data_IF_091075431717
#
_entry.id   IF_091075431717
#
_cell.length_a   1.000
_cell.length_b   1.000
_cell.length_c   1.000
_cell.angle_alpha   90.00
_cell.angle_beta   90.00
_cell.angle_gamma   90.00
#
_symmetry.space_group_name_H-M   'P 1'
#
loop_
_entity.id
_entity.type
_entity.pdbx_description
1 polymer ?
#
# COMPACT_ATOMS: atom_id res chain seq x y z
N UNK A 1 15.30 19.42 -26.30
CA UNK A 1 14.45 20.60 -24.93
C UNK A 1 13.60 20.07 -24.82
N UNK A 2 12.81 19.74 -23.68
CA UNK A 2 11.39 19.54 -23.47
C UNK A 2 10.84 20.68 -23.58
N UNK A 3 9.91 20.71 -24.26
CA UNK A 3 9.13 22.50 -24.16
C UNK A 3 8.57 22.76 -23.00
N UNK A 4 8.39 24.14 -22.56
CA UNK A 4 8.08 25.01 -21.38
C UNK A 4 6.07 24.48 -21.75
N UNK A 5 5.74 24.41 -20.76
CA UNK A 5 4.28 24.07 -20.42
C UNK A 5 3.94 25.00 -19.31
N UNK A 6 3.29 25.97 -20.00
CA UNK A 6 2.43 26.94 -18.49
C UNK A 6 2.05 26.31 -17.29
N UNK A 7 1.10 24.95 -17.84
CA UNK A 7 0.36 24.08 -16.58
C UNK A 7 0.64 23.33 -15.54
N UNK A 8 2.17 23.40 -15.93
CA UNK A 8 3.44 22.76 -14.92
C UNK A 8 3.44 23.99 -13.89
N UNK A 9 2.96 25.41 -13.62
CA UNK A 9 2.89 26.35 -12.98
C UNK A 9 1.35 26.35 -12.33
N UNK A 10 0.58 25.92 -12.38
CA UNK A 10 -0.70 25.84 -12.30
C UNK A 10 -0.25 25.14 -10.31
N UNK A 11 -1.25 25.77 -9.46
CA UNK A 11 -1.40 25.96 -8.00
C UNK A 11 -1.88 25.09 -7.29
N UNK A 12 -1.69 24.91 -6.72
CA UNK A 12 -1.49 23.43 -6.20
C UNK A 12 -2.92 23.73 -5.14
N UNK A 13 -3.84 22.45 -5.24
CA UNK A 13 -4.80 22.90 -4.26
C UNK A 13 -4.50 22.31 -2.56
N UNK A 14 -5.22 22.79 -1.70
CA UNK A 14 -5.07 22.05 -0.28
C UNK A 14 -5.13 20.22 -0.93
N UNK A 15 -5.83 20.02 -1.34
CA UNK A 15 -5.77 18.37 -1.36
C UNK A 15 -4.41 17.92 -1.59
N UNK A 16 -3.99 18.63 -2.50
CA UNK A 16 -2.63 17.89 -3.23
C UNK A 16 -1.56 18.26 -2.59
N UNK A 17 -1.53 19.22 -1.97
CA UNK A 17 -0.41 19.77 -1.15
C UNK A 17 -0.48 18.63 0.22
N UNK A 18 -1.60 18.72 1.09
CA UNK A 18 -2.22 17.50 1.76
C UNK A 18 -1.49 15.85 1.59
N UNK A 19 -2.09 15.37 0.38
CA UNK A 19 -1.52 14.17 -0.24
C UNK A 19 -0.05 14.05 -0.06
N UNK A 20 0.58 15.07 -1.00
CA UNK A 20 2.18 14.98 -0.76
C UNK A 20 2.41 14.92 0.40
N UNK A 21 2.38 15.68 1.66
CA UNK A 21 2.93 15.99 2.54
C UNK A 21 2.94 14.50 3.54
N UNK A 22 1.58 14.26 3.36
CA UNK A 22 1.15 12.29 4.37
C UNK A 22 2.10 11.30 3.55
N UNK A 23 2.05 11.57 2.09
CA UNK A 23 2.96 10.85 1.39
C UNK A 23 4.59 10.79 2.18
N UNK A 24 5.13 12.03 1.90
CA UNK A 24 6.32 12.39 2.37
C UNK A 24 6.63 11.56 4.18
N UNK A 25 5.77 11.95 4.79
CA UNK A 25 5.93 11.04 5.83
C UNK A 25 5.80 9.82 5.97
N UNK A 26 4.95 9.48 5.31
CA UNK A 26 4.79 8.01 5.10
C UNK A 26 6.19 7.21 4.88
N UNK A 27 6.95 7.74 4.19
CA UNK A 27 8.50 7.51 3.25
C UNK A 27 9.00 7.49 4.41
N UNK A 28 9.15 8.52 5.10
CA UNK A 28 9.67 8.96 6.13
C UNK A 28 9.91 8.21 7.59
N UNK A 29 8.59 7.67 7.73
CA UNK A 29 8.65 6.79 8.88
C UNK A 29 8.66 5.30 8.68
N UNK A 30 8.35 4.85 7.38
CA UNK A 30 8.62 3.58 6.89
C UNK A 30 10.28 3.46 7.17
N UNK A 31 10.94 4.32 6.40
CA UNK A 31 12.59 4.23 6.36
C UNK A 31 13.33 4.33 7.48
N UNK A 32 12.33 4.68 8.61
CA UNK A 32 12.99 5.14 10.07
C UNK A 32 12.54 3.75 11.19
N UNK A 33 11.81 2.44 10.42
CA UNK A 33 11.15 1.55 10.84
C UNK A 33 10.04 1.76 11.95
N UNK A 34 9.78 3.67 11.75
CA UNK A 34 8.75 3.41 13.22
C UNK A 34 7.36 3.23 11.89
N UNK A 35 6.72 1.84 12.45
CA UNK A 35 5.69 1.43 11.73
C UNK A 35 4.55 1.41 11.78
N UNK A 36 4.08 1.74 13.30
CA UNK A 36 2.96 2.17 14.04
C UNK A 36 2.50 4.16 13.24
N UNK A 37 3.53 5.08 13.13
CA UNK A 37 3.26 6.44 12.01
C UNK A 37 3.09 5.98 11.15
N UNK A 38 4.14 5.32 10.01
CA UNK A 38 3.57 5.37 8.86
C UNK A 38 2.40 4.36 8.44
N UNK A 39 2.15 3.35 9.79
CA UNK A 39 0.57 2.64 9.31
C UNK A 39 -0.63 3.73 9.65
N UNK A 40 -0.53 5.03 10.35
CA UNK A 40 -1.28 6.03 10.62
C UNK A 40 -1.39 6.71 9.04
N UNK A 41 -0.46 7.15 8.85
CA UNK A 41 -0.14 8.34 7.36
C UNK A 41 -1.29 7.37 6.45
N UNK A 42 -1.08 6.25 6.19
CA UNK A 42 -1.46 5.21 5.19
C UNK A 42 -3.06 5.09 5.63
N UNK A 43 -3.59 5.38 6.53
CA UNK A 43 -4.87 5.36 6.64
C UNK A 43 -5.62 6.38 7.04
N UNK A 44 -4.80 7.37 6.88
CA UNK A 44 -5.69 8.97 6.33
C UNK A 44 -5.13 9.16 4.80
N UNK A 45 -4.35 8.40 4.40
CA UNK A 45 -4.41 8.19 2.54
C UNK A 45 -5.63 7.77 2.33
N UNK A 46 -5.61 6.45 2.27
CA UNK A 46 -6.56 5.65 2.03
C UNK A 46 -7.78 6.30 3.16
N UNK A 47 -7.85 7.33 3.43
CA UNK A 47 -9.47 8.05 4.35
C UNK A 47 -9.49 9.10 2.99
N UNK A 48 -8.62 9.59 2.48
CA UNK A 48 -8.57 10.63 1.37
C UNK A 48 -9.09 10.33 -0.14
N UNK A 49 -8.39 8.82 -0.24
CA UNK A 49 -8.42 7.93 -1.87
C UNK A 49 -9.32 6.32 -1.33
N UNK A 50 -9.94 5.79 -0.88
CA UNK A 50 -10.20 4.57 -0.40
C UNK A 50 -9.88 3.72 -2.08
N UNK A 51 -9.61 4.49 -2.87
CA UNK A 51 -9.38 3.80 -4.32
C UNK A 51 -8.33 3.17 -4.00
N UNK A 52 -7.04 4.01 -3.64
CA UNK A 52 -5.45 4.45 -3.78
C UNK A 52 -4.84 2.67 -3.65
N UNK A 53 -4.93 1.76 -4.52
CA UNK A 53 -4.47 0.68 -4.26
C UNK A 53 -3.06 -0.26 -4.38
N UNK A 54 -2.22 1.19 -3.68
CA UNK A 54 -0.94 1.39 -3.31
C UNK A 54 -0.85 1.19 -2.24
N UNK A 55 -1.66 2.55 -1.51
CA UNK A 55 -2.26 2.83 0.06
C UNK A 55 -2.76 1.27 0.92
N UNK A 56 -3.20 0.50 0.28
CA UNK A 56 -4.31 -0.58 0.35
C UNK A 56 -3.13 -1.54 0.76
N UNK A 57 -2.04 -1.52 -0.24
CA UNK A 57 -1.02 -2.60 -0.27
C UNK A 57 0.05 -2.30 0.84
N UNK A 58 0.22 -1.18 0.84
CA UNK A 58 1.39 -0.72 1.59
C UNK A 58 0.95 -1.16 3.43
N UNK A 59 -1.08 -0.76 3.71
CA UNK A 59 -1.46 -0.80 4.81
C UNK A 59 -0.95 -2.58 5.62
N UNK A 60 -1.53 -3.57 4.22
CA UNK A 60 -1.67 -4.65 4.56
C UNK A 60 0.17 -5.14 5.04
N UNK A 61 1.35 -4.26 4.25
CA UNK A 61 2.67 -4.72 4.70
C UNK A 61 3.22 -4.08 6.13
N UNK A 62 2.56 -2.63 6.41
CA UNK A 62 2.77 -1.84 7.70
C UNK A 62 2.41 -3.24 8.69
N UNK A 63 0.98 -3.24 8.45
CA UNK A 63 0.27 -4.17 9.26
C UNK A 63 1.30 -5.79 9.48
N UNK A 64 1.67 -6.17 8.58
CA UNK A 64 2.26 -7.17 8.89
C UNK A 64 4.03 -6.82 9.81
N UNK A 65 4.36 -5.95 9.45
CA UNK A 65 5.48 -5.70 10.08
C UNK A 65 5.20 -5.50 11.57
N UNK A 66 3.89 -4.94 12.28
CA UNK A 66 3.69 -4.73 13.35
C UNK A 66 2.89 -5.76 14.06
N UNK A 67 2.73 -7.17 13.50
CA UNK A 67 2.55 -8.49 14.04
C UNK A 67 0.85 -8.08 13.78
N UNK A 68 0.29 -7.70 13.60
CA UNK A 68 -0.89 -7.29 12.81
C UNK A 68 -1.67 -8.45 11.43
N UNK A 69 -1.28 -9.62 12.22
CA UNK A 69 -1.22 -10.67 10.27
C UNK A 69 -3.23 -11.19 10.33
N UNK A 70 -4.31 -10.80 10.90
CA UNK A 70 -5.16 -10.98 9.98
C UNK A 70 -5.52 -9.65 9.23
N UNK A 71 -4.88 -8.59 10.08
CA UNK A 71 -5.22 -6.88 9.05
C UNK A 71 -4.15 -7.74 8.13
N UNK A 72 -3.38 -7.56 7.97
CA UNK A 72 -2.19 -8.07 7.12
C UNK A 72 -2.90 -8.59 5.67
N UNK A 73 -3.38 -9.71 6.33
CA UNK A 73 -3.73 -10.52 5.06
C UNK A 73 -4.96 -10.01 4.64
N UNK A 74 -6.21 -9.71 5.19
CA UNK A 74 -7.18 -8.94 4.85
C UNK A 74 -7.05 -8.16 3.25
N UNK A 75 -5.98 -7.14 4.01
CA UNK A 75 -5.28 -5.91 2.77
C UNK A 75 -4.98 -6.47 1.54
N UNK A 76 -3.89 -7.48 1.93
CA UNK A 76 -3.07 -7.91 0.86
C UNK A 76 -3.22 -8.95 -0.11
N UNK A 77 -4.87 -9.87 0.15
CA UNK A 77 -5.77 -10.39 -0.19
C UNK A 77 -6.59 -9.73 -1.19
N UNK A 78 -7.14 -8.48 -0.71
CA UNK A 78 -7.77 -7.23 -1.10
C UNK A 78 -6.89 -6.65 -2.43
N UNK A 79 -5.80 -6.37 -2.46
CA UNK A 79 -4.85 -5.53 -3.34
C UNK A 79 -5.20 -6.82 -4.14
N UNK A 80 -4.49 -8.07 -4.32
CA UNK A 80 -4.38 -9.19 -5.00
C UNK A 80 -5.79 -9.15 -5.56
N UNK A 81 -6.50 -9.01 -5.40
CA UNK A 81 -7.82 -8.96 -6.22
C UNK A 81 -8.29 -7.56 -6.87
N UNK A 82 -8.12 -6.71 -6.52
CA UNK A 82 -8.08 -5.85 -7.39
C UNK A 82 -7.17 -5.48 -8.75
N UNK A 83 -5.93 -6.28 -8.71
CA UNK A 83 -4.69 -5.81 -8.97
C UNK A 83 -4.66 -6.80 -10.00
N UNK A 84 -5.29 -8.17 -10.23
CA UNK A 84 -5.48 -10.20 -10.55
C UNK A 84 -6.34 -9.40 -11.97
N UNK A 85 -5.45 -9.64 -13.40
CA UNK A 85 -6.52 -9.42 -14.20
C UNK A 85 -7.45 -10.57 -14.71
N UNK A 86 -8.18 -11.40 -13.71
CA UNK A 86 -8.78 -12.31 -14.24
C UNK A 86 -8.58 -13.29 -13.33
N UNK A 87 -9.62 -14.24 -12.44
CA UNK A 87 -9.79 -15.47 -11.99
C UNK A 87 -9.04 -16.16 -11.91
N UNK A 88 -8.24 -16.05 -10.51
CA UNK A 88 -7.08 -17.18 -10.24
C UNK A 88 -5.91 -17.23 -11.10
N UNK A 89 -5.37 -16.77 -11.78
CA UNK A 89 -4.11 -16.33 -12.44
C UNK A 89 -3.14 -16.49 -11.13
N UNK A 90 -2.11 -17.16 -11.15
CA UNK A 90 -0.81 -16.81 -10.19
C UNK A 90 -0.07 -15.57 -11.46
N UNK A 91 0.39 -14.77 -10.65
CA UNK A 91 1.31 -13.77 -10.90
C UNK A 91 2.15 -14.14 -11.79
N UNK A 92 2.91 -12.87 -12.89
CA UNK A 92 4.00 -13.29 -13.36
C UNK A 92 4.80 -13.54 -12.69
N UNK A 93 5.84 -14.31 -12.32
CA UNK A 93 7.29 -14.35 -12.13
C UNK A 93 7.85 -13.17 -11.99
N UNK A 94 8.68 -12.63 -10.99
CA UNK A 94 9.53 -11.14 -11.20
C UNK A 94 8.32 -10.15 -10.47
N UNK A 95 7.27 -10.07 -10.57
CA UNK A 95 6.11 -8.91 -10.00
C UNK A 95 6.18 -8.79 -8.92
N UNK A 96 5.72 -7.58 -8.27
CA UNK A 96 5.14 -7.03 -7.20
C UNK A 96 3.65 -7.72 -6.68
N UNK A 97 2.83 -8.39 -7.57
CA UNK A 97 1.85 -9.12 -7.16
C UNK A 97 2.28 -10.27 -6.71
N UNK A 98 3.62 -10.99 -7.51
CA UNK A 98 4.04 -12.08 -6.98
C UNK A 98 4.58 -12.39 -6.18
N UNK A 99 5.35 -10.94 -5.07
CA UNK A 99 6.03 -11.07 -3.77
C UNK A 99 4.67 -10.96 -3.07
N UNK A 100 3.91 -10.07 -3.45
CA UNK A 100 2.38 -10.54 -2.44
C UNK A 100 2.00 -11.22 -2.18
N UNK A 101 1.41 -12.53 -3.16
CA UNK A 101 1.12 -13.31 -3.38
C UNK A 101 1.88 -14.42 -2.71
N UNK A 102 3.69 -14.28 -2.04
CA UNK A 102 4.09 -15.48 -1.53
C UNK A 102 4.14 -14.83 0.29
N UNK A 103 3.71 -13.32 0.51
CA UNK A 103 3.30 -12.89 1.76
C UNK A 103 2.18 -13.58 1.92
N UNK A 104 0.76 -13.17 1.16
CA UNK A 104 -0.66 -13.99 1.50
C UNK A 104 -0.55 -15.42 1.76
N UNK A 105 0.69 -16.21 1.02
CA UNK A 105 1.02 -17.88 1.37
C UNK A 105 1.36 -18.13 2.28
N UNK A 106 1.98 -17.00 3.26
CA UNK A 106 2.90 -17.32 4.59
C UNK A 106 2.01 -16.76 5.53
N UNK A 107 1.54 -15.60 5.76
CA UNK A 107 0.37 -15.29 6.19
C UNK A 107 -0.84 -16.33 6.75
N UNK A 108 -1.36 -16.97 5.87
CA UNK A 108 -2.55 -18.05 5.40
C UNK A 108 -1.93 -18.91 6.50
N UNK A 109 -1.09 -19.70 6.12
CA UNK A 109 -0.30 -20.96 7.17
C UNK A 109 0.05 -19.86 8.72
N UNK A 110 0.42 -19.25 8.87
CA UNK A 110 0.47 -19.34 10.09
C UNK A 110 -0.76 -18.59 10.97
N UNK A 111 -1.66 -18.18 10.47
CA UNK A 111 -3.00 -17.47 10.76
C UNK A 111 -3.79 -18.76 11.60
N UNK A 112 -3.56 -20.10 9.80
CA UNK A 112 -4.28 -21.05 10.38
C UNK A 112 -3.71 -21.89 11.58
N UNK A 113 -2.32 -21.63 11.86
CA UNK A 113 -2.00 -22.22 13.20
C UNK A 113 -2.15 -21.77 14.38
N UNK A 114 -2.35 -20.73 14.27
CA UNK A 114 -2.98 -19.80 15.90
C UNK A 114 -3.91 -20.08 16.31
N UNK A 115 -5.38 -21.10 15.26
CA UNK A 115 -6.47 -21.60 15.52
C UNK A 115 -6.49 -22.91 16.07
#
# INVERSE_FOLDING_TARGET
DAEFEPALLAGATKLQILVRMLVNLKRIYVKMRSFPQGLAMTELLLALDPSALTELRDRGLLAYNLNDFPAALRDLEAYLRFTSRGDGERPKENTEQAEIWEHVKALRRRVAGLN
#
